data_IF_468880303302
#
_entry.id   IF_468880303302
#
_cell.length_a   1.000
_cell.length_b   1.000
_cell.length_c   1.000
_cell.angle_alpha   90.00
_cell.angle_beta   90.00
_cell.angle_gamma   90.00
#
_symmetry.space_group_name_H-M   'P 1'
#
loop_
_entity.id
_entity.type
_entity.pdbx_description
1 polymer ?
#
# COMPACT_ATOMS: atom_id res chain seq x y z
N UNK A 1 -20.75 -7.70 -5.13
CA UNK A 1 -20.02 -7.64 -6.06
C UNK A 1 -18.78 -6.29 -6.26
N UNK A 2 -17.53 -7.20 -6.30
CA UNK A 2 -16.42 -6.02 -6.36
C UNK A 2 -16.47 -4.93 -7.45
N UNK A 3 -15.74 -3.24 -7.01
CA UNK A 3 -16.14 -2.14 -7.85
C UNK A 3 -14.57 -2.25 -8.39
N UNK A 4 -13.94 -1.58 -7.21
CA UNK A 4 -12.49 -1.52 -7.18
C UNK A 4 -11.38 -2.37 -7.61
N UNK A 5 -11.47 -3.43 -6.71
CA UNK A 5 -10.39 -4.79 -6.76
C UNK A 5 -10.58 -5.82 -7.37
N UNK A 6 -9.96 -5.80 -8.48
CA UNK A 6 -10.02 -6.85 -9.61
C UNK A 6 -8.85 -8.37 -8.53
N UNK A 7 -8.29 -9.34 -8.94
CA UNK A 7 -7.54 -10.34 -8.61
C UNK A 7 -6.30 -9.75 -8.53
N UNK A 8 -5.66 -8.56 -9.15
CA UNK A 8 -4.38 -8.79 -8.94
C UNK A 8 -4.51 -6.87 -8.24
N UNK A 9 -5.41 -6.62 -7.48
CA UNK A 9 -5.41 -5.37 -6.70
C UNK A 9 -6.29 -4.36 -7.35
N UNK A 10 -6.24 -2.81 -7.41
CA UNK A 10 -6.70 -1.75 -8.00
C UNK A 10 -6.13 -1.10 -9.05
N UNK A 11 -6.44 -1.56 -10.35
CA UNK A 11 -5.46 -1.05 -11.80
C UNK A 11 -6.58 -0.25 -12.57
N UNK A 12 -5.91 0.58 -13.19
CA UNK A 12 -6.79 1.44 -14.20
C UNK A 12 -5.84 2.10 -15.08
N UNK A 13 -5.88 3.01 -15.88
CA UNK A 13 -4.99 4.22 -16.93
C UNK A 13 -4.76 5.18 -15.52
N UNK A 14 -3.39 5.59 -15.75
CA UNK A 14 -2.90 6.21 -14.50
C UNK A 14 -3.44 7.82 -14.30
N UNK A 15 -4.26 8.48 -13.59
CA UNK A 15 -4.15 9.85 -13.73
C UNK A 15 -6.05 9.79 -14.62
N UNK A 16 -6.76 8.82 -15.10
CA UNK A 16 -7.34 8.73 -15.66
C UNK A 16 -8.85 7.97 -14.95
N UNK A 17 -8.39 6.43 -14.49
CA UNK A 17 -9.19 5.40 -13.65
C UNK A 17 -8.70 5.53 -12.50
N UNK A 18 -7.25 5.47 -11.98
CA UNK A 18 -6.78 4.96 -11.29
C UNK A 18 -5.89 6.57 -10.57
N UNK A 19 -7.20 7.16 -10.38
CA UNK A 19 -6.70 9.16 -9.87
C UNK A 19 -5.82 9.03 -8.74
N UNK A 20 -5.52 10.03 -8.21
CA UNK A 20 -4.95 10.31 -6.73
C UNK A 20 -5.91 10.36 -5.89
N UNK A 21 -7.19 11.08 -6.74
CA UNK A 21 -8.25 10.96 -5.13
C UNK A 21 -8.85 9.22 -4.87
N UNK A 22 -8.59 8.36 -5.88
CA UNK A 22 -8.65 7.19 -6.11
C UNK A 22 -7.74 6.53 -4.85
N UNK A 23 -6.27 6.65 -4.92
CA UNK A 23 -5.87 6.58 -4.26
C UNK A 23 -5.14 6.85 -3.09
N UNK A 24 -6.04 7.91 -2.57
CA UNK A 24 -5.46 8.34 -1.24
C UNK A 24 -6.86 7.98 -0.55
N UNK A 25 -7.82 7.89 -0.94
CA UNK A 25 -9.12 7.24 -0.59
C UNK A 25 -9.24 5.45 -0.40
N UNK A 26 -7.90 4.57 -1.25
CA UNK A 26 -7.23 3.55 -1.13
C UNK A 26 -6.92 3.17 0.00
N UNK A 27 -5.86 4.59 0.46
CA UNK A 27 -4.42 4.61 1.66
C UNK A 27 -5.82 4.78 3.17
N UNK A 28 -6.24 6.12 2.60
CA UNK A 28 -7.36 6.21 3.78
C UNK A 28 -8.57 5.04 4.27
N UNK A 29 -8.85 4.54 3.44
CA UNK A 29 -10.05 3.48 3.52
C UNK A 29 -9.23 1.67 4.08
N UNK A 30 -7.99 1.34 3.54
CA UNK A 30 -7.22 0.89 3.82
C UNK A 30 -6.52 0.58 4.93
N UNK A 31 -6.28 1.54 5.63
CA UNK A 31 -5.33 2.53 6.98
C UNK A 31 -6.28 2.12 7.48
N UNK A 32 -7.61 2.55 7.84
CA UNK A 32 -8.88 2.59 8.51
C UNK A 32 -9.18 1.09 9.07
N UNK A 33 -9.67 0.26 7.95
CA UNK A 33 -9.76 -0.94 8.29
C UNK A 33 -8.73 -1.99 8.67
N UNK A 34 -7.32 -1.45 8.34
CA UNK A 34 -6.59 -2.44 8.96
C UNK A 34 -6.18 -2.28 10.41
N UNK A 35 -6.21 -0.77 10.94
CA UNK A 35 -6.03 -0.08 11.91
C UNK A 35 -7.23 -0.99 13.03
N UNK A 36 -7.30 -1.57 12.94
CA UNK A 36 -8.39 -2.75 13.54
C UNK A 36 -7.76 -3.21 15.47
N UNK A 37 -6.63 -2.30 15.40
CA UNK A 37 -5.86 -3.54 16.73
C UNK A 37 -5.64 -1.93 17.91
N UNK A 38 -4.79 -2.35 18.57
CA UNK A 38 -4.08 -1.69 19.79
C UNK A 38 -2.69 -0.91 19.64
N UNK A 39 -2.39 -1.21 18.48
CA UNK A 39 -1.03 -0.24 18.17
C UNK A 39 -1.15 0.24 16.38
N UNK A 40 -0.01 1.00 16.34
CA UNK A 40 0.17 1.96 15.57
C UNK A 40 0.39 0.95 14.22
N UNK A 41 -0.86 1.24 12.98
CA UNK A 41 -0.35 0.21 11.92
C UNK A 41 0.86 0.80 11.17
N UNK A 42 2.12 0.01 10.95
CA UNK A 42 3.27 -0.16 9.50
C UNK A 42 2.93 -0.56 8.29
N UNK A 43 2.90 0.24 7.69
CA UNK A 43 2.46 0.11 6.23
C UNK A 43 4.35 0.33 5.32
N UNK A 44 4.91 -0.72 4.44
CA UNK A 44 5.40 -0.97 3.70
C UNK A 44 4.81 -0.56 2.10
N UNK A 45 5.68 0.49 1.70
CA UNK A 45 4.98 1.09 0.28
C UNK A 45 6.29 1.35 -0.48
N UNK A 46 6.41 0.22 -1.66
CA UNK A 46 6.82 0.01 -3.05
C UNK A 46 6.07 0.14 -4.45
N UNK A 47 7.50 0.63 -4.82
CA UNK A 47 6.66 0.74 -6.58
C UNK A 47 7.17 0.23 -7.37
N UNK A 48 7.07 -0.41 -9.15
CA UNK A 48 7.57 0.31 -10.11
C UNK A 48 8.36 0.92 -10.60
N UNK A 49 8.85 1.06 -11.68
CA UNK A 49 9.85 2.06 -12.49
C UNK A 49 8.63 3.26 -13.60
N UNK A 50 7.42 3.00 -13.32
CA UNK A 50 6.09 3.75 -13.76
C UNK A 50 6.25 4.80 -13.21
N UNK A 51 6.37 6.14 -14.39
CA UNK A 51 6.69 7.31 -14.32
C UNK A 51 4.83 7.90 -13.05
N UNK A 52 3.92 7.60 -13.46
CA UNK A 52 2.92 7.43 -12.59
C UNK A 52 3.01 6.84 -11.20
N UNK A 53 3.86 6.54 -10.99
CA UNK A 53 3.90 5.78 -9.55
C UNK A 53 4.43 6.68 -8.44
N UNK A 54 5.28 7.99 -8.56
CA UNK A 54 5.28 9.08 -7.74
C UNK A 54 4.04 9.98 -7.01
N UNK A 55 3.47 9.87 -7.94
CA UNK A 55 1.99 10.83 -8.37
C UNK A 55 0.81 9.76 -7.29
N UNK A 56 0.76 8.62 -7.43
CA UNK A 56 -0.02 7.89 -6.77
C UNK A 56 0.60 7.31 -5.43
N UNK A 57 2.12 7.04 -5.36
CA UNK A 57 2.51 6.68 -3.97
C UNK A 57 2.12 8.08 -3.17
N UNK A 58 2.57 8.75 -3.48
CA UNK A 58 2.09 10.23 -2.44
C UNK A 58 0.89 10.71 -2.52
N UNK A 59 -0.39 10.28 -3.23
CA UNK A 59 -1.59 10.61 -2.80
C UNK A 59 -1.78 9.04 -1.62
N UNK A 60 -1.48 7.90 -2.03
CA UNK A 60 -2.17 6.95 -0.88
C UNK A 60 -0.77 6.95 0.39
N UNK A 61 -0.06 7.64 0.11
CA UNK A 61 0.74 7.93 1.80
C UNK A 61 -0.26 8.57 2.23
N UNK A 62 -0.75 9.83 1.58
CA UNK A 62 -1.48 11.12 2.21
C UNK A 62 -2.48 10.28 2.94
N UNK A 63 -3.57 9.29 2.40
CA UNK A 63 -4.23 9.12 2.63
C UNK A 63 -4.21 7.77 4.19
N UNK A 64 -3.14 6.98 4.06
CA UNK A 64 -2.90 6.05 4.89
C UNK A 64 -2.90 6.71 6.48
N UNK A 65 -1.39 8.11 6.29
CA UNK A 65 -1.00 9.08 7.64
C UNK A 65 -2.49 9.82 7.68
N UNK A 66 -3.46 9.86 6.81
CA UNK A 66 -4.48 10.73 7.50
C UNK A 66 -4.89 9.90 8.68
N UNK A 67 -4.99 8.49 8.60
CA UNK A 67 -6.10 7.46 9.67
C UNK A 67 -4.64 7.15 10.93
N UNK A 68 -3.44 7.72 10.75
CA UNK A 68 -2.65 7.63 11.91
C UNK A 68 -1.24 5.79 11.62
N UNK A 69 -1.53 5.74 10.08
CA UNK A 69 -0.50 4.42 9.77
C UNK A 69 0.86 5.21 9.59
N UNK A 70 1.95 4.34 9.84
CA UNK A 70 3.17 4.61 9.78
C UNK A 70 3.78 3.94 8.69
N UNK A 71 4.46 4.47 7.84
CA UNK A 71 5.20 4.30 6.57
C UNK A 71 6.40 4.50 6.63
N UNK A 72 6.38 3.05 6.07
CA UNK A 72 8.15 2.66 5.28
C UNK A 72 8.02 2.87 4.28
N UNK A 73 8.18 3.57 3.08
CA UNK A 73 8.45 3.67 1.96
C UNK A 73 9.83 3.12 1.52
N UNK A 74 9.57 2.03 0.67
CA UNK A 74 11.08 1.17 -0.06
C UNK A 74 11.57 1.39 -1.25
N UNK A 75 10.97 2.51 -1.98
CA UNK A 75 11.28 2.94 -3.39
C UNK A 75 11.22 2.27 -4.26
N UNK A 76 11.74 2.35 -5.37
CA UNK A 76 11.69 1.39 -6.73
C UNK A 76 12.02 0.24 -6.36
N UNK A 77 11.54 -1.08 -6.25
CA UNK A 77 11.47 -2.75 -6.03
C UNK A 77 10.73 -3.31 -6.91
N UNK A 78 11.13 -4.67 -7.00
CA UNK A 78 10.03 -6.07 -7.20
C UNK A 78 8.95 -5.52 -6.07
N UNK A 79 8.47 -6.24 -6.76
CA UNK A 79 6.12 -6.68 -5.87
C UNK A 79 6.96 -7.50 -4.69
N UNK A 80 7.32 -8.70 -5.37
CA UNK A 80 8.17 -10.04 -3.90
C UNK A 80 8.81 -9.43 -3.18
N UNK A 81 9.76 -8.39 -3.74
CA UNK A 81 10.42 -7.00 -2.72
C UNK A 81 9.90 -6.84 -1.15
N UNK A 82 8.17 -6.27 -1.87
CA UNK A 82 7.66 -5.71 -0.87
C UNK A 82 6.87 -6.84 0.26
N UNK A 83 6.31 -7.98 -0.13
CA UNK A 83 6.02 -8.79 0.70
C UNK A 83 6.92 -9.40 1.57
N UNK A 84 8.29 -9.50 1.16
CA UNK A 84 9.11 -10.07 1.88
C UNK A 84 9.56 -8.94 3.20
N UNK A 85 9.81 -7.76 2.58
CA UNK A 85 10.33 -6.68 3.66
C UNK A 85 8.58 -6.29 4.53
N UNK A 86 7.41 -6.27 4.30
CA UNK A 86 6.51 -6.27 5.04
C UNK A 86 7.03 -7.47 6.50
N UNK A 87 7.05 -8.83 5.62
CA UNK A 87 7.32 -9.44 7.07
C UNK A 87 8.55 -9.21 8.04
N UNK A 88 9.95 -8.85 7.69
CA UNK A 88 11.22 -8.71 7.61
C UNK A 88 10.84 -7.00 8.90
N UNK A 89 10.23 -6.26 8.05
CA UNK A 89 9.64 -4.80 9.44
C UNK A 89 9.15 -5.11 9.84
N UNK A 90 8.10 -6.03 9.92
CA UNK A 90 6.87 -6.79 11.11
C UNK A 90 6.22 -5.47 10.89
N UNK A 91 5.74 -5.22 9.79
CA UNK A 91 4.93 -4.24 8.74
C UNK A 91 3.17 -5.09 9.00
N UNK A 92 2.44 -4.15 9.31
CA UNK A 92 1.32 -5.21 9.18
C UNK A 92 0.38 -4.93 7.62
N UNK A 93 0.68 -4.54 7.26
CA UNK A 93 0.63 -4.40 5.71
C UNK A 93 1.73 -3.97 4.66
N UNK A 94 1.62 -4.47 3.64
CA UNK A 94 2.81 -4.25 2.50
C UNK A 94 1.65 -3.75 1.38
N UNK A 95 2.37 -2.48 0.38
CA UNK A 95 1.26 -2.19 -0.31
C UNK A 95 2.45 -1.54 -1.94
N UNK A 96 2.27 -2.41 -2.62
CA UNK A 96 3.21 -2.05 -4.05
C UNK A 96 2.34 -1.34 -5.01
N UNK A 97 2.65 -0.31 -5.67
CA UNK A 97 2.13 0.36 -6.81
C UNK A 97 2.96 -0.28 -8.00
N UNK A 98 1.41 -0.97 -9.00
CA UNK A 98 2.75 -1.60 -10.15
C UNK A 98 1.01 -2.20 -10.44
N UNK A 99 1.89 -2.50 -12.36
CA UNK A 99 0.80 -2.75 -12.96
C UNK A 99 1.34 -4.14 -13.41
N UNK A 100 1.96 -4.41 -13.07
CA UNK A 100 3.50 -6.01 -13.66
C UNK A 100 3.47 -5.44 -14.99
N UNK A 101 2.81 -6.23 -15.86
CA UNK A 101 3.65 -6.13 -17.85
C UNK A 101 2.60 -5.30 -18.51
N UNK A 102 1.69 -4.34 -17.87
CA UNK A 102 0.53 -3.87 -18.48
C UNK A 102 1.31 -2.59 -19.10
N UNK A 103 0.86 -2.60 -20.35
CA UNK A 103 1.23 -0.74 -21.35
C UNK A 103 1.52 0.44 -19.79
N UNK A 104 2.40 1.16 -20.35
CA UNK A 104 2.53 2.00 -19.28
C UNK A 104 1.70 3.08 -18.68
N UNK A 105 0.95 3.51 -19.53
CA UNK A 105 -0.12 3.97 -18.98
C UNK A 105 -0.80 3.53 -17.53
N UNK A 106 -1.13 2.42 -17.56
CA UNK A 106 -1.80 1.41 -16.73
C UNK A 106 -0.55 1.50 -15.47
N UNK A 107 -1.28 1.84 -14.05
CA UNK A 107 -0.68 1.43 -12.76
C UNK A 107 -1.73 1.00 -11.87
N UNK A 108 -1.50 0.52 -10.48
CA UNK A 108 -2.01 -0.20 -10.45
C UNK A 108 -1.34 -0.39 -8.55
N UNK A 109 -2.83 -0.82 -7.47
CA UNK A 109 -2.21 -0.67 -6.09
C UNK A 109 -2.63 -1.76 -5.45
N UNK A 110 -1.85 -2.61 -5.09
CA UNK A 110 -1.98 -3.61 -4.33
C UNK A 110 -1.23 -4.03 -2.79
N UNK A 111 -2.53 -4.50 -2.04
CA UNK A 111 -1.92 -4.74 -0.97
C UNK A 111 -1.59 -6.30 -0.24
N UNK A 112 -0.29 -6.33 0.39
CA UNK A 112 -0.35 -7.19 1.02
C UNK A 112 -0.64 -7.69 2.87
N UNK A 113 -0.90 -8.80 3.15
CA UNK A 113 -1.01 -8.90 4.31
C UNK A 113 0.13 -9.11 5.37
N UNK A 114 0.63 -8.96 6.14
CA UNK A 114 1.36 -9.18 7.61
C UNK A 114 2.42 -10.16 6.98
N UNK A 115 1.91 -10.98 6.52
CA UNK A 115 2.44 -12.67 6.39
C UNK A 115 3.28 -12.65 4.53
N UNK A 116 2.89 -11.17 4.16
CA UNK A 116 3.36 -11.11 2.68
C UNK A 116 2.46 -11.59 1.43
N UNK A 117 1.43 -12.56 2.23
CA UNK A 117 -0.03 -12.46 0.68
C UNK A 117 -0.87 -11.23 0.30
N UNK A 118 -1.26 -11.23 -0.55
CA UNK A 118 -3.00 -10.57 -0.88
C UNK A 118 -3.64 -10.57 0.13
N UNK A 119 -4.23 -9.52 0.26
CA UNK A 119 -5.45 -9.72 1.12
C UNK A 119 -6.94 -10.22 1.01
N UNK A 120 -7.48 -10.98 2.05
CA UNK A 120 -8.79 -11.94 1.88
C UNK A 120 -9.68 -10.67 1.01
N UNK A 121 -10.19 -11.67 0.35
CA UNK A 121 -11.68 -11.09 -0.40
C UNK A 121 -12.20 -10.32 0.34
N UNK A 122 -13.02 -10.74 1.87
CA UNK A 122 -13.67 -10.18 2.75
C UNK A 122 -13.14 -8.85 3.32
N UNK A 123 -11.53 -8.31 3.27
CA UNK A 123 -10.87 -7.57 3.56
C UNK A 123 -11.26 -6.52 2.35
N UNK A 124 -10.64 -7.10 1.32
CA UNK A 124 -10.86 -5.87 -0.21
C UNK A 124 -12.36 -5.52 -0.22
N UNK A 125 -13.61 -6.09 0.14
CA UNK A 125 -14.46 -5.84 0.15
C UNK A 125 -15.14 -4.82 1.33
N UNK A 126 -14.39 -5.08 2.26
CA UNK A 126 -14.56 -3.88 3.71
C UNK A 126 -14.30 -2.23 3.06
N UNK A 127 -12.71 -2.60 2.49
CA UNK A 127 -12.34 -1.34 2.02
C UNK A 127 -12.94 -0.54 0.59
N UNK A 128 -13.25 -1.14 0.32
CA UNK A 128 -14.12 -0.69 -1.32
C UNK A 128 -15.90 -0.05 -0.54
N UNK A 129 -16.35 -0.52 0.68
CA UNK A 129 -17.58 -0.08 1.14
C UNK A 129 -16.83 1.19 1.70
N UNK A 130 -15.69 1.78 2.46
CA UNK A 130 -15.21 2.91 3.06
C UNK A 130 -14.88 3.74 1.69
N UNK A 131 -14.33 3.44 0.54
CA UNK A 131 -13.57 3.93 -0.68
C UNK A 131 -15.16 5.11 -1.25
N UNK A 132 -16.25 4.15 -1.22
CA UNK A 132 -17.69 4.61 -1.52
C UNK A 132 -17.96 5.61 -0.46
N UNK A 133 -17.67 5.67 0.59
CA UNK A 133 -17.99 6.10 1.65
C UNK A 133 -17.18 7.01 2.66
N UNK A 134 -16.51 7.57 2.08
CA UNK A 134 -15.06 7.81 2.79
C UNK A 134 -15.58 8.75 3.88
N UNK A 135 -16.54 9.78 3.87
CA UNK A 135 -17.09 10.08 4.88
C UNK A 135 -17.21 9.50 6.31
N UNK A 136 -17.62 8.22 6.74
CA UNK A 136 -17.45 7.45 7.33
C UNK A 136 -16.67 6.69 7.90
N UNK A 137 -15.52 7.47 7.74
CA UNK A 137 -14.17 6.70 7.75
C UNK A 137 -13.84 7.62 9.32
N UNK A 138 -14.00 7.32 10.18
CA UNK A 138 -14.32 8.32 11.80
C UNK A 138 -13.17 8.06 12.16
N UNK A 139 -11.77 8.62 11.46
CA UNK A 139 -10.76 8.48 12.35
C UNK A 139 -9.79 9.41 11.92
N UNK A 140 -9.28 10.47 12.24
CA UNK A 140 -8.85 11.49 12.40
C UNK A 140 -7.70 12.07 13.26
N UNK A 141 -6.76 11.63 13.65
CA UNK A 141 -5.91 11.56 14.62
C UNK A 141 -5.30 12.98 14.19
N UNK A 142 -5.13 13.47 15.69
CA UNK A 142 -4.14 15.11 15.27
C UNK A 142 -2.98 14.65 16.37
N UNK A 143 -2.13 16.05 16.05
CA UNK A 143 -1.02 16.33 16.69
C UNK A 143 -0.04 14.71 16.51
N UNK A 144 0.34 14.26 17.82
CA UNK A 144 1.20 12.88 17.68
C UNK A 144 0.88 11.76 17.14
N UNK A 145 -0.65 11.56 16.90
CA UNK A 145 -1.62 10.15 16.25
C UNK A 145 -1.24 10.12 14.42
N UNK A 146 -0.92 11.65 14.10
CA UNK A 146 -1.07 11.70 12.78
C UNK A 146 -0.08 10.44 12.33
N UNK A 147 0.15 9.63 11.01
CA UNK A 147 1.16 8.68 10.50
C UNK A 147 1.89 9.42 10.29
N UNK A 148 3.52 8.94 10.32
CA UNK A 148 5.02 9.59 10.12
C UNK A 148 5.43 8.55 9.04
N UNK A 149 5.97 9.47 8.42
CA UNK A 149 7.28 8.24 7.41
C UNK A 149 8.79 8.40 8.07
N UNK A 150 8.73 6.63 8.27
CA UNK A 150 9.98 6.47 8.63
C UNK A 150 11.12 5.53 7.41
N UNK A 151 12.14 6.66 7.19
CA UNK A 151 12.80 5.95 6.00
C UNK A 151 13.58 4.89 6.38
N UNK A 152 13.57 3.95 5.41
CA UNK A 152 14.25 2.78 5.32
C UNK A 152 15.24 2.75 4.58
N UNK A 153 16.58 2.98 5.04
CA UNK A 153 18.00 3.04 3.84
C UNK A 153 18.21 1.63 2.98
N UNK A 154 17.95 0.66 4.03
CA UNK A 154 18.39 -0.78 3.52
C UNK A 154 17.77 -1.85 2.98
N UNK A 155 16.67 -0.89 2.51
CA UNK A 155 15.09 -1.92 1.78
C UNK A 155 15.64 -2.66 0.69
N UNK A 156 16.40 -1.72 -0.05
CA UNK A 156 17.28 -2.98 -0.99
C UNK A 156 18.42 -3.88 -1.11
N UNK A 157 18.98 -3.65 -0.22
CA UNK A 157 20.27 -4.50 0.45
C UNK A 157 19.29 -5.53 1.17
N UNK A 158 18.81 -5.45 2.06
CA UNK A 158 18.09 -6.26 2.67
C UNK A 158 17.66 -7.53 1.78
N UNK A 159 16.62 -7.08 0.81
CA UNK A 159 16.01 -7.99 -0.33
C UNK A 159 17.39 -8.79 -0.88
N UNK A 160 18.10 -8.32 -1.28
CA UNK A 160 19.15 -8.39 -2.00
C UNK A 160 20.16 -9.31 -1.08
N UNK A 161 20.04 -9.38 -0.14
CA UNK A 161 20.73 -10.01 0.82
C UNK A 161 19.73 -11.80 1.20
N UNK A 162 18.93 -11.31 1.37
CA UNK A 162 18.11 -12.47 1.31
C UNK A 162 17.85 -12.94 -0.29
N UNK A 163 17.74 -12.67 -1.14
CA UNK A 163 18.07 -13.37 -2.78
C UNK A 163 19.24 -14.33 -2.53
N UNK A 164 20.29 -13.90 -1.66
CA UNK A 164 21.24 -14.37 -2.04
C UNK A 164 21.72 -15.95 -1.30
N UNK A 165 21.12 -15.26 -0.31
CA UNK A 165 20.84 -16.37 0.96
C UNK A 165 20.06 -18.03 0.65
N UNK A 166 19.52 -17.49 -0.49
CA UNK A 166 18.50 -18.97 -0.45
C UNK A 166 18.67 -19.03 -2.32
N UNK A 167 20.05 -18.64 -3.13
CA UNK A 167 20.75 -19.06 -4.26
C UNK A 167 22.03 -20.07 -3.79
N UNK A 168 22.18 -20.49 -2.84
CA UNK A 168 23.32 -21.67 -2.15
C UNK A 168 22.56 -23.14 -2.93
#
# INVERSE_FOLDING_TARGET
>A
MRKYFGTDGVRGVANKELTCDLAYRLGRAGGYVLAQGDHRVKVVVGKDTRMSGDMLESALIAGLMSVGCDIIPVGVIPTPAVAYLTRKYNADCGVVISASHNPMEDNGIKFFNKDGFKLDDAIELEIEKYIENIDKVDCNPVGENVGVINHEHNALRDYVDYLKSIIN
#
